data_IF_849393234965
#
_entry.id   IF_849393234965
#
_cell.length_a   1.000
_cell.length_b   1.000
_cell.length_c   1.000
_cell.angle_alpha   90.00
_cell.angle_beta   90.00
_cell.angle_gamma   90.00
#
_symmetry.space_group_name_H-M   'P 1'
#
loop_
_entity.id
_entity.type
_entity.pdbx_description
1 polymer ?
#
# COMPACT_ATOMS: atom_id res chain seq x y z
N UNK A 1 4.49 9.51 -14.41
CA UNK A 1 5.14 10.74 -14.39
C UNK A 1 6.91 9.73 -13.11
N UNK A 2 7.99 10.23 -14.09
CA UNK A 2 8.81 9.81 -12.76
C UNK A 2 9.09 11.02 -12.04
N UNK A 3 9.48 10.20 -10.49
CA UNK A 3 9.71 10.92 -9.51
C UNK A 3 10.16 9.85 -8.01
N UNK A 4 12.10 9.67 -8.19
CA UNK A 4 12.59 9.45 -7.14
C UNK A 4 12.75 7.91 -7.70
N UNK A 5 12.40 8.01 -8.66
CA UNK A 5 12.91 6.83 -9.93
C UNK A 5 12.06 5.57 -10.27
N UNK A 6 10.85 6.46 -9.65
CA UNK A 6 9.53 5.77 -9.56
C UNK A 6 8.31 6.30 -10.86
N UNK A 7 7.79 5.27 -12.11
CA UNK A 7 6.84 6.07 -12.52
C UNK A 7 5.50 5.94 -11.72
N UNK A 8 5.03 7.24 -11.32
CA UNK A 8 3.97 7.49 -10.58
C UNK A 8 2.38 7.64 -11.56
N UNK A 9 1.94 6.46 -11.38
CA UNK A 9 0.57 6.92 -12.00
C UNK A 9 -0.54 8.59 -11.60
N UNK A 10 -0.79 9.37 -12.34
CA UNK A 10 -1.34 10.27 -12.76
C UNK A 10 -3.00 10.22 -12.00
N UNK A 11 -3.43 9.12 -12.29
CA UNK A 11 -4.88 8.63 -12.66
C UNK A 11 -5.81 8.96 -11.10
N UNK A 12 -7.09 9.38 -10.49
CA UNK A 12 -7.11 9.06 -9.17
C UNK A 12 -7.82 8.02 -9.19
N UNK A 13 -8.31 7.85 -7.52
CA UNK A 13 -8.37 6.42 -6.95
C UNK A 13 -9.51 5.29 -8.24
N UNK A 14 -10.42 5.51 -9.20
CA UNK A 14 -11.21 5.19 -9.60
C UNK A 14 -10.68 5.03 -11.12
N UNK A 15 -9.57 5.56 -11.49
CA UNK A 15 -8.98 5.55 -12.39
C UNK A 15 -7.90 4.05 -12.31
N UNK A 16 -7.30 4.29 -11.79
CA UNK A 16 -6.24 3.38 -11.05
C UNK A 16 -6.79 1.94 -10.82
N UNK A 17 -8.03 2.25 -10.20
CA UNK A 17 -9.07 0.36 -10.10
C UNK A 17 -8.96 -0.10 -11.07
N UNK A 18 -9.64 0.70 -12.02
CA UNK A 18 -9.99 0.09 -13.25
C UNK A 18 -9.03 -0.14 -14.17
N UNK A 19 -7.72 0.63 -14.73
CA UNK A 19 -6.32 0.03 -14.74
C UNK A 19 -5.82 -1.25 -14.81
N UNK A 20 -6.10 -1.06 -13.10
CA UNK A 20 -5.41 -2.28 -12.93
C UNK A 20 -6.02 -3.53 -12.75
N UNK A 21 -7.50 -3.69 -12.04
CA UNK A 21 -8.92 -4.70 -13.17
C UNK A 21 -8.66 -4.90 -14.25
N UNK A 22 -8.68 -4.10 -15.49
CA UNK A 22 -8.26 -4.52 -16.98
C UNK A 22 -6.99 -5.13 -16.87
N UNK A 23 -5.83 -4.59 -16.18
CA UNK A 23 -5.14 -5.30 -16.51
C UNK A 23 -4.96 -6.67 -16.25
N UNK A 24 -5.55 -6.98 -15.51
CA UNK A 24 -5.43 -8.60 -14.66
C UNK A 24 -6.44 -9.51 -15.47
N UNK A 25 -7.98 -8.84 -15.73
CA UNK A 25 -7.94 -9.37 -17.06
C UNK A 25 -7.26 -9.66 -18.54
N UNK A 26 -5.94 -9.33 -18.83
CA UNK A 26 -5.72 -9.16 -19.71
C UNK A 26 -4.17 -10.01 -19.55
N UNK A 27 -4.20 -10.38 -18.31
CA UNK A 27 -3.08 -11.74 -17.81
C UNK A 27 -2.17 -10.38 -17.02
N UNK A 28 -2.04 -9.58 -17.28
CA UNK A 28 -1.21 -8.46 -16.34
C UNK A 28 -0.89 -8.81 -14.77
N UNK A 29 0.17 -8.88 -14.33
CA UNK A 29 0.75 -8.84 -12.71
C UNK A 29 1.10 -7.60 -11.95
N UNK A 30 0.48 -7.05 -11.25
CA UNK A 30 1.43 -5.74 -10.73
C UNK A 30 1.30 -6.14 -9.19
N UNK A 31 2.50 -5.15 -8.62
CA UNK A 31 3.04 -5.22 -7.56
C UNK A 31 3.15 -3.94 -7.19
N UNK A 32 1.61 -3.57 -6.57
CA UNK A 32 1.32 -1.73 -6.02
C UNK A 32 2.26 -1.32 -4.67
N UNK A 33 2.65 -0.48 -5.17
CA UNK A 33 3.66 0.23 -4.06
C UNK A 33 2.31 1.62 -4.04
N UNK A 34 1.98 1.98 -2.66
CA UNK A 34 1.37 3.15 -2.45
C UNK A 34 2.42 4.13 -1.80
N UNK A 35 3.02 4.82 -2.66
CA UNK A 35 4.19 5.43 -1.92
C UNK A 35 4.01 7.05 -1.19
N UNK A 36 4.63 6.83 0.12
CA UNK A 36 4.62 7.90 1.29
C UNK A 36 6.05 7.71 1.57
N UNK A 37 5.62 9.12 2.73
CA UNK A 37 6.99 9.50 3.33
C UNK A 37 7.56 8.54 3.61
N UNK A 38 6.66 8.01 4.49
CA UNK A 38 7.52 6.64 5.50
C UNK A 38 8.24 5.46 4.09
N UNK A 39 7.49 5.49 3.18
CA UNK A 39 7.98 4.31 2.51
C UNK A 39 9.57 4.95 1.45
N UNK A 40 9.43 6.41 1.19
CA UNK A 40 10.63 6.72 0.88
C UNK A 40 11.82 7.06 1.92
N UNK A 41 11.22 7.43 3.05
CA UNK A 41 12.63 7.11 4.43
C UNK A 41 13.48 6.07 4.42
N UNK A 42 12.53 4.69 4.11
CA UNK A 42 13.12 3.51 4.23
C UNK A 42 13.70 3.39 2.68
N UNK A 43 13.46 3.39 1.34
CA UNK A 43 14.43 3.84 0.85
C UNK A 43 15.61 4.25 0.62
N UNK A 44 16.05 5.33 1.05
CA UNK A 44 17.16 5.98 1.68
C UNK A 44 17.77 5.24 2.74
N UNK A 45 17.06 4.84 3.29
CA UNK A 45 17.81 4.25 4.74
C UNK A 45 17.94 2.72 4.81
N UNK A 46 17.69 2.54 4.08
CA UNK A 46 17.91 0.71 3.65
C UNK A 46 17.75 0.12 2.72
N UNK A 47 19.42 0.17 2.10
CA UNK A 47 19.92 -0.76 0.76
C UNK A 47 18.83 -2.22 0.46
N UNK A 48 18.34 -2.76 1.02
CA UNK A 48 18.04 -3.66 0.88
C UNK A 48 16.38 -3.14 0.49
N UNK A 49 15.80 -2.37 1.57
CA UNK A 49 14.45 -2.33 0.48
C UNK A 49 14.25 -1.07 -0.62
N UNK A 50 15.60 -0.61 -0.68
CA UNK A 50 15.37 -0.05 -1.95
C UNK A 50 15.51 -0.98 -3.03
N UNK A 51 15.73 -2.00 -3.21
CA UNK A 51 16.24 -3.43 -3.85
C UNK A 51 15.36 -3.98 -3.85
N UNK A 52 14.58 -3.77 -2.52
CA UNK A 52 12.76 -4.81 -2.61
C UNK A 52 11.91 -4.10 -3.78
N UNK A 53 11.99 -2.89 -3.67
CA UNK A 53 10.74 -1.70 -4.23
C UNK A 53 11.26 -1.58 -5.82
N UNK A 54 12.18 -2.41 -6.10
CA UNK A 54 12.65 -2.20 -7.81
C UNK A 54 11.84 -3.01 -8.49
N UNK A 55 11.34 -4.26 -7.98
CA UNK A 55 10.59 -4.92 -8.46
C UNK A 55 8.88 -4.33 -8.46
N UNK A 56 8.58 -3.27 -7.84
CA UNK A 56 7.41 -2.92 -8.06
C UNK A 56 6.99 -1.97 -10.06
N UNK A 57 5.95 -2.78 -9.52
CA UNK A 57 5.28 -2.23 -11.39
C UNK A 57 4.36 -1.02 -11.64
N UNK A 58 3.99 -0.58 -10.50
CA UNK A 58 2.87 0.27 -10.48
C UNK A 58 2.64 1.18 -8.75
N UNK A 59 3.05 2.44 -9.39
CA UNK A 59 3.04 2.95 -7.88
C UNK A 59 2.18 4.28 -7.94
N UNK A 60 1.27 4.45 -6.83
CA UNK A 60 0.13 5.38 -6.86
C UNK A 60 0.72 6.09 -5.53
N UNK A 61 0.60 7.72 -5.65
CA UNK A 61 0.78 8.61 -4.45
C UNK A 61 -0.01 8.77 -3.25
N UNK A 62 0.25 7.95 -1.95
CA UNK A 62 -0.43 8.19 -0.90
C UNK A 62 -0.90 9.06 -0.25
N UNK A 63 1.10 9.30 -0.02
CA UNK A 63 1.35 10.57 1.28
C UNK A 63 1.38 11.72 0.55
N UNK A 64 0.39 12.75 1.50
CA UNK A 64 0.46 14.40 1.12
C UNK A 64 1.97 14.73 1.35
N UNK A 65 3.03 14.50 1.85
CA UNK A 65 4.14 14.71 1.68
C UNK A 65 4.78 14.38 0.65
N UNK A 66 4.47 13.60 -0.15
CA UNK A 66 5.09 13.23 -1.61
C UNK A 66 4.52 14.16 -2.66
N UNK A 67 3.53 14.45 -2.80
CA UNK A 67 2.33 15.05 -3.08
C UNK A 67 2.91 16.68 -3.32
N UNK A 68 3.17 17.21 -2.43
CA UNK A 68 3.17 18.47 -1.94
C UNK A 68 5.13 18.76 -2.75
N UNK A 69 5.79 17.23 -2.24
CA UNK A 69 7.24 17.72 -2.94
C UNK A 69 7.02 17.51 -4.58
N UNK A 70 6.43 16.50 -5.25
CA UNK A 70 6.05 16.30 -6.64
C UNK A 70 5.64 17.64 -7.02
N UNK A 71 4.77 18.45 -6.48
CA UNK A 71 4.11 19.76 -6.76
C UNK A 71 5.38 21.08 -6.63
N UNK A 72 6.08 20.93 -5.60
CA UNK A 72 7.28 21.70 -5.38
C UNK A 72 8.13 21.51 -6.61
N UNK A 73 9.03 20.64 -6.92
CA UNK A 73 9.76 19.91 -7.66
C UNK A 73 9.78 19.95 -9.32
N UNK A 74 7.82 19.03 -9.58
CA UNK A 74 7.52 19.00 -10.89
C UNK A 74 6.39 19.69 -11.44
N UNK A 75 6.51 20.37 -10.45
CA UNK A 75 5.27 21.65 -10.37
C UNK A 75 3.76 20.88 -11.36
N UNK A 76 3.81 19.72 -10.83
CA UNK A 76 2.21 19.43 -10.89
C UNK A 76 1.48 18.51 -9.77
N UNK A 77 0.10 18.84 -10.45
CA UNK A 77 -0.54 18.87 -9.36
C UNK A 77 -1.14 17.42 -9.21
N UNK A 78 -1.20 16.66 -8.24
CA UNK A 78 -1.84 15.21 -8.40
C UNK A 78 -2.76 15.30 -7.39
N UNK A 79 -3.26 14.16 -7.70
CA UNK A 79 -4.96 13.94 -6.60
C UNK A 79 -4.19 12.28 -6.31
N UNK A 80 -4.35 12.40 -4.27
CA UNK A 80 -4.01 11.64 -3.71
C UNK A 80 -4.38 10.63 -3.72
N UNK A 81 -4.28 9.37 -3.82
CA UNK A 81 -4.57 8.21 -3.66
C UNK A 81 -4.50 7.32 -2.48
N UNK A 82 -5.34 7.38 -1.55
CA UNK A 82 -5.10 6.67 -0.18
C UNK A 82 -5.27 5.11 -0.69
N UNK A 83 -3.83 4.27 -0.16
CA UNK A 83 -4.08 2.99 -0.04
C UNK A 83 -5.38 2.67 0.45
N UNK A 84 -5.99 2.71 1.27
CA UNK A 84 -7.49 2.36 2.13
C UNK A 84 -8.42 2.01 1.04
N UNK A 85 -8.54 3.36 0.37
CA UNK A 85 -9.54 3.83 -0.90
C UNK A 85 -9.38 2.82 -2.02
N UNK A 86 -7.78 2.91 -2.59
CA UNK A 86 -7.74 2.08 -3.98
C UNK A 86 -7.90 0.98 -3.08
N UNK A 87 -7.86 -0.01 -2.27
CA UNK A 87 -7.96 -1.16 -1.54
C UNK A 87 -9.59 -1.40 -1.63
N UNK A 88 -9.89 -0.81 -0.76
CA UNK A 88 -11.98 -0.42 -0.97
C UNK A 88 -12.44 -0.37 -2.18
N UNK A 89 -11.89 0.32 -3.25
CA UNK A 89 -11.98 0.44 -4.69
C UNK A 89 -11.87 -0.88 -5.35
N UNK A 90 -10.36 -1.50 -5.23
CA UNK A 90 -10.40 -2.55 -5.59
C UNK A 90 -11.26 -3.68 -5.53
N UNK A 91 -11.90 -3.92 -4.41
CA UNK A 91 -12.91 -4.70 -3.59
C UNK A 91 -14.11 -4.96 -4.32
N UNK A 92 -14.71 -3.58 -4.72
CA UNK A 92 -15.80 -3.03 -5.15
C UNK A 92 -16.12 -4.05 -6.88
N UNK A 93 -14.81 -3.56 -7.36
CA UNK A 93 -14.71 -3.59 -8.83
C UNK A 93 -13.90 -5.25 -8.78
N UNK A 94 -13.16 -5.83 -7.76
CA UNK A 94 -13.35 -7.14 -7.64
C UNK A 94 -14.88 -8.01 -7.66
N UNK A 95 -15.63 -7.67 -6.93
CA UNK A 95 -17.13 -8.19 -7.05
C UNK A 95 -18.00 -7.86 -8.04
N UNK A 96 -17.55 -7.10 -8.95
CA UNK A 96 -18.25 -6.84 -9.46
C UNK A 96 -17.81 -7.97 -11.21
N UNK A 97 -16.61 -7.82 -10.97
CA UNK A 97 -15.77 -8.73 -11.91
C UNK A 97 -15.45 -10.52 -11.47
N UNK A 98 -16.07 -10.72 -10.31
CA UNK A 98 -15.92 -12.26 -9.74
C UNK A 98 -14.92 -12.55 -9.18
N UNK A 99 -13.29 -11.98 -9.35
CA UNK A 99 -12.61 -11.90 -8.51
C UNK A 99 -12.20 -12.39 -7.44
N UNK A 100 -11.29 -13.34 -6.63
CA UNK A 100 -11.25 -13.40 -5.46
C UNK A 100 -10.11 -12.66 -4.50
N UNK A 101 -9.71 -12.51 -3.49
CA UNK A 101 -9.56 -11.94 -2.68
C UNK A 101 -8.94 -12.02 -1.39
N UNK A 102 -7.51 -12.46 -0.96
CA UNK A 102 -6.96 -12.92 -0.27
C UNK A 102 -6.16 -11.76 1.05
N UNK A 103 -6.84 -11.87 2.30
CA UNK A 103 -6.07 -10.85 3.25
C UNK A 103 -4.84 -11.30 3.99
N UNK A 104 -3.89 -10.98 3.89
CA UNK A 104 -2.73 -11.07 4.92
C UNK A 104 -2.13 -10.53 5.87
N UNK A 105 -2.16 -10.63 6.94
CA UNK A 105 -1.58 -9.20 7.94
C UNK A 105 -2.21 -8.67 9.05
N UNK A 106 -1.22 -8.69 9.67
CA UNK A 106 -2.23 -7.63 11.06
C UNK A 106 -2.55 -8.93 11.99
N UNK A 107 -3.52 -8.62 13.06
CA UNK A 107 -3.33 -9.81 14.35
C UNK A 107 -4.79 -10.40 13.29
N UNK A 108 -4.65 -12.14 14.08
CA UNK A 108 -5.93 -12.82 13.84
C UNK A 108 -7.18 -12.46 13.94
N UNK A 109 -7.59 -11.39 14.84
CA UNK A 109 -8.99 -10.92 15.08
C UNK A 109 -9.18 -10.01 14.24
N UNK A 110 -8.26 -9.19 13.72
CA UNK A 110 -7.79 -7.63 12.99
C UNK A 110 -8.29 -8.20 11.78
N UNK A 111 -8.04 -9.73 11.25
CA UNK A 111 -7.72 -9.89 9.53
C UNK A 111 -8.94 -10.58 10.00
N UNK A 112 -9.57 -11.17 10.22
CA UNK A 112 -10.99 -11.56 10.71
C UNK A 112 -11.97 -11.28 10.42
N UNK A 113 -12.04 -9.91 10.91
CA UNK A 113 -12.82 -8.77 11.74
C UNK A 113 -12.89 -7.95 10.15
N UNK A 114 -11.74 -7.58 9.48
CA UNK A 114 -11.68 -6.76 8.01
C UNK A 114 -12.27 -7.75 7.12
N UNK A 115 -12.10 -9.00 7.06
CA UNK A 115 -12.91 -10.08 5.84
C UNK A 115 -14.13 -9.97 6.18
N UNK A 116 -15.07 -10.01 7.52
CA UNK A 116 -16.23 -9.88 7.53
C UNK A 116 -16.48 -8.50 7.38
N UNK A 117 -16.21 -7.53 7.80
CA UNK A 117 -16.27 -5.88 7.39
C UNK A 117 -16.57 -5.89 5.97
N UNK A 118 -16.15 -6.82 4.96
CA UNK A 118 -15.93 -6.13 3.47
C UNK A 118 -16.82 -7.00 3.07
N UNK A 119 -17.18 -8.47 3.40
CA UNK A 119 -18.39 -9.41 3.10
C UNK A 119 -19.61 -8.50 2.86
N UNK A 120 -19.46 -7.94 4.60
CA UNK A 120 -20.92 -7.19 4.70
C UNK A 120 -21.10 -5.60 3.93
N UNK A 121 -20.13 -5.38 3.02
CA UNK A 121 -20.07 -4.37 2.27
C UNK A 121 -20.28 -4.17 0.88
N UNK A 122 -19.54 -5.66 0.67
CA UNK A 122 -19.58 -5.95 -0.43
C UNK A 122 -20.12 -7.72 -0.44
N UNK A 123 -21.20 -8.15 -0.50
CA UNK A 123 -22.11 -9.02 -0.29
C UNK A 123 -21.92 -10.42 -1.78
N UNK A 124 -21.08 -10.02 -2.43
CA UNK A 124 -20.64 -11.19 -3.63
C UNK A 124 -18.81 -10.87 -3.75
N UNK A 125 -18.21 -10.45 -2.99
CA UNK A 125 -16.74 -10.74 -2.71
C UNK A 125 -16.57 -11.65 -2.40
N UNK A 126 -15.65 -12.09 -2.89
CA UNK A 126 -15.20 -13.40 -2.88
C UNK A 126 -13.61 -13.53 -2.21
N UNK A 127 -14.05 -13.39 -0.63
CA UNK A 127 -12.73 -13.69 0.17
C UNK A 127 -12.16 -14.86 0.33
N UNK A 128 -11.83 -15.44 -0.48
CA UNK A 128 -11.34 -17.08 -0.41
C UNK A 128 -9.97 -17.28 0.98
N UNK A 129 -9.39 -16.40 1.42
CA UNK A 129 -8.64 -16.38 2.42
C UNK A 129 -8.05 -15.44 3.42
N UNK A 130 -8.02 -15.64 4.84
CA UNK A 130 -7.02 -14.69 5.95
C UNK A 130 -5.84 -15.56 6.29
N UNK A 131 -5.12 -14.80 6.18
CA UNK A 131 -3.72 -15.01 7.26
C UNK A 131 -3.08 -14.14 7.97
N UNK A 132 -2.86 -14.05 9.27
CA UNK A 132 -2.54 -12.99 10.38
C UNK A 132 -0.69 -12.81 9.76
N UNK A 133 -0.28 -11.79 10.14
CA UNK A 133 0.73 -11.11 9.43
C UNK A 133 2.23 -11.97 10.64
N UNK A 134 1.88 -12.29 11.73
CA UNK A 134 3.20 -12.54 12.80
C UNK A 134 3.53 -14.16 12.62
N UNK A 135 4.11 -14.04 11.44
CA UNK A 135 4.30 -15.73 11.62
C UNK A 135 6.24 -15.78 11.24
N UNK A 136 6.81 -16.60 11.09
CA UNK A 136 8.29 -16.45 11.67
C UNK A 136 8.70 -16.89 9.96
N UNK A 137 9.77 -16.66 9.52
CA UNK A 137 10.85 -17.34 8.23
C UNK A 137 10.05 -18.70 7.68
N UNK A 138 10.73 -19.38 8.76
CA UNK A 138 10.12 -20.89 8.75
C UNK A 138 8.48 -21.13 7.83
N UNK A 139 7.68 -20.72 8.00
CA UNK A 139 6.78 -20.28 8.22
C UNK A 139 6.49 -19.77 6.30
N UNK A 140 7.18 -19.30 5.59
CA UNK A 140 7.01 -18.44 4.70
C UNK A 140 6.71 -19.11 3.23
N UNK A 141 6.74 -20.13 3.49
CA UNK A 141 6.56 -21.18 2.03
C UNK A 141 4.87 -22.07 2.18
N UNK A 142 5.21 -22.34 3.57
CA UNK A 142 3.37 -22.75 3.79
C UNK A 142 2.41 -21.77 3.63
N UNK A 143 2.50 -20.35 3.90
CA UNK A 143 1.76 -19.50 3.57
C UNK A 143 1.59 -19.41 2.23
N UNK A 144 2.87 -19.09 1.13
CA UNK A 144 2.85 -18.98 -0.30
C UNK A 144 2.11 -20.18 -0.90
N UNK A 145 2.47 -21.21 -0.69
CA UNK A 145 1.35 -22.37 -1.16
C UNK A 145 -0.11 -22.55 -0.36
N UNK A 146 -0.30 -22.11 0.77
CA UNK A 146 -1.74 -21.64 1.15
C UNK A 146 -2.78 -20.36 0.44
N UNK A 147 -1.70 -19.44 0.29
CA UNK A 147 -2.44 -18.23 -0.82
C UNK A 147 -2.43 -18.65 -2.50
N UNK A 148 -1.53 -19.63 -2.77
CA UNK A 148 -1.21 -20.09 -4.24
C UNK A 148 -2.56 -21.72 -4.34
N UNK A 149 -3.17 -21.92 -3.23
CA UNK A 149 -3.97 -23.28 -3.37
C UNK A 149 -4.88 -22.29 -3.66
N UNK A 150 -5.40 -21.22 -3.37
CA UNK A 150 -6.70 -20.49 -3.34
C UNK A 150 -6.38 -19.97 -4.76
N UNK A 151 -8.03 -19.64 -5.48
CA UNK A 151 -7.88 -18.99 -6.25
C UNK A 151 -7.69 -17.28 -6.14
N UNK A 152 -7.09 -16.85 -5.91
CA UNK A 152 -6.88 -15.26 -5.16
C UNK A 152 -6.42 -14.65 -6.28
N UNK A 153 -7.21 -13.52 -6.97
CA UNK A 153 -6.50 -12.32 -8.18
C UNK A 153 -5.67 -11.18 -6.81
N UNK A 154 -6.14 -10.73 -6.08
CA UNK A 154 -6.15 -10.01 -5.66
C UNK A 154 -5.44 -10.55 -3.89
N UNK A 155 -3.99 -10.06 -3.57
CA UNK A 155 -3.65 -10.33 -2.16
C UNK A 155 -3.45 -9.10 -1.82
N UNK A 156 -3.82 -8.27 -0.78
CA UNK A 156 -3.50 -7.56 0.33
C UNK A 156 -2.79 -7.80 1.74
N UNK A 157 -1.83 -6.84 1.58
CA UNK A 157 -0.89 -7.62 2.87
C UNK A 157 -0.71 -6.14 3.79
N UNK A 158 -1.00 -6.38 4.67
CA UNK A 158 -1.42 -5.53 6.15
C UNK A 158 -0.39 -6.30 7.51
N UNK A 159 1.21 -5.99 6.54
CA UNK A 159 2.27 -6.51 7.57
C UNK A 159 3.06 -4.61 8.19
N UNK A 160 2.52 -3.95 7.42
CA UNK A 160 3.38 -2.28 8.07
C UNK A 160 5.00 -2.18 7.08
N UNK A 161 4.91 -0.90 6.78
CA UNK A 161 6.56 -0.65 5.77
C UNK A 161 7.04 -0.47 7.10
N UNK A 162 8.54 -1.36 6.91
CA UNK A 162 9.03 -2.06 5.46
C UNK A 162 8.72 -3.14 5.36
N UNK A 163 8.05 -3.79 6.07
CA UNK A 163 7.81 -5.36 6.43
C UNK A 163 7.18 -6.10 4.88
N UNK A 164 5.71 -5.45 4.48
CA UNK A 164 5.03 -5.88 3.49
C UNK A 164 5.73 -5.99 2.72
N UNK A 165 6.51 -4.44 2.02
CA UNK A 165 6.94 -4.79 0.50
C UNK A 165 7.76 -5.79 0.09
N UNK A 166 8.98 -6.12 1.50
CA UNK A 166 10.13 -6.82 1.40
C UNK A 166 9.40 -8.38 1.29
N UNK A 167 8.18 -8.28 2.53
CA UNK A 167 7.60 -10.02 2.25
C UNK A 167 7.14 -10.55 0.81
N UNK A 168 6.25 -9.05 0.20
CA UNK A 168 6.04 -9.28 -1.65
C UNK A 168 7.26 -9.42 -2.31
N UNK A 169 8.12 -8.40 -2.38
CA UNK A 169 8.98 -8.50 -3.27
C UNK A 169 9.63 -9.72 -3.69
N UNK A 170 10.03 -10.57 -2.03
CA UNK A 170 10.78 -12.30 -1.96
C UNK A 170 9.83 -13.15 -2.43
N UNK A 171 8.45 -12.89 -2.47
CA UNK A 171 7.49 -14.00 -2.75
C UNK A 171 6.89 -13.66 -3.93
N UNK A 172 7.00 -12.36 -4.84
CA UNK A 172 5.78 -12.08 -6.11
C UNK A 172 6.15 -13.29 -7.15
N UNK A 173 7.07 -13.07 -6.99
CA UNK A 173 7.38 -14.64 -9.05
C UNK A 173 7.05 -15.81 -8.39
N UNK A 174 6.91 -16.20 -6.86
CA UNK A 174 6.27 -17.66 -6.50
C UNK A 174 5.00 -17.21 -6.06
N UNK A 175 3.81 -16.53 -5.94
CA UNK A 175 2.61 -16.40 -5.86
C UNK A 175 1.68 -16.35 -7.34
N UNK A 176 0.92 -17.14 -7.30
CA UNK A 176 -0.13 -16.85 -8.41
C UNK A 176 -1.49 -15.88 -8.42
N UNK A 177 -0.73 -14.94 -7.71
CA UNK A 177 -1.87 -13.84 -7.59
C UNK A 177 -1.37 -12.51 -8.97
N UNK A 178 -2.62 -11.88 -9.09
CA UNK A 178 -2.41 -10.87 -10.14
C UNK A 178 -2.14 -9.41 -9.37
N UNK A 179 -2.69 -9.57 -8.49
CA UNK A 179 -2.04 -8.22 -7.78
C UNK A 179 -1.81 -8.33 -6.04
N UNK A 180 -0.51 -8.09 -5.83
CA UNK A 180 -0.11 -7.75 -4.56
C UNK A 180 0.03 -6.58 -4.53
N UNK A 181 -0.73 -6.14 -2.62
CA UNK A 181 -0.47 -4.18 -2.53
C UNK A 181 -0.29 -4.22 -1.17
N UNK A 182 0.42 -3.60 -0.54
CA UNK A 182 1.05 -3.45 0.60
C UNK A 182 -0.54 -2.22 0.83
N UNK A 183 -0.72 -2.44 2.35
CA UNK A 183 -2.04 -2.11 2.68
C UNK A 183 -1.70 -1.26 4.36
N UNK A 184 -0.71 -1.92 4.98
CA UNK A 184 -0.45 -1.12 6.01
C UNK A 184 -1.38 -1.50 7.14
N UNK A 185 -1.91 -0.30 7.91
CA UNK A 185 -3.06 0.37 9.13
C UNK A 185 -4.49 0.13 8.52
N UNK A 186 -4.16 -0.24 6.83
CA UNK A 186 -6.47 -0.38 6.77
C UNK A 186 -6.81 -1.54 7.10
N UNK A 187 -6.01 -2.63 7.59
CA UNK A 187 -7.00 -3.34 8.31
C UNK A 187 -7.53 -3.42 9.79
N UNK A 188 -7.01 -2.24 10.04
CA UNK A 188 -7.33 -2.26 11.77
C UNK A 188 -8.01 -1.04 11.61
N UNK A 189 -8.12 -0.23 10.58
CA UNK A 189 -9.75 0.78 10.51
C UNK A 189 -10.35 0.19 9.78
N UNK A 190 -10.41 -0.64 8.11
CA UNK A 190 -11.54 -1.40 8.16
C UNK A 190 -12.40 -2.55 10.07
N UNK A 191 -11.41 -2.79 10.51
CA UNK A 191 -11.97 -3.83 11.17
C UNK A 191 -12.64 -2.73 12.55
N UNK A 192 -12.78 -1.60 12.23
CA UNK A 192 -13.15 -0.77 12.95
C UNK A 192 -12.47 -0.48 14.47
N UNK A 193 -11.01 -1.05 14.36
CA UNK A 193 -9.59 -1.43 15.78
C UNK A 193 -9.77 0.66 16.15
N UNK A 194 -9.33 1.26 14.97
CA UNK A 194 -8.63 2.62 14.96
C UNK A 194 -9.96 3.16 14.38
N UNK A 195 -10.68 4.69 14.81
CA UNK A 195 -11.37 5.14 14.39
C UNK A 195 -10.17 6.08 13.41
N UNK A 196 -10.71 6.48 12.17
CA UNK A 196 -10.29 6.61 10.79
C UNK A 196 -9.92 8.44 11.28
N UNK A 197 -9.40 9.30 10.92
CA UNK A 197 -9.96 10.62 11.22
C UNK A 197 -10.45 11.14 10.54
N UNK A 198 -11.18 12.50 11.03
CA UNK A 198 -12.30 13.02 10.52
C UNK A 198 -11.98 13.34 8.98
N UNK A 199 -12.74 13.63 8.32
CA UNK A 199 -12.53 13.78 6.73
C UNK A 199 -12.35 15.26 6.63
N UNK A 200 -12.36 16.40 7.29
CA UNK A 200 -11.52 17.33 7.01
C UNK A 200 -10.40 17.59 7.39
N UNK A 201 -9.66 16.67 8.59
CA UNK A 201 -8.34 16.07 8.64
C UNK A 201 -7.84 15.62 7.45
N UNK A 202 -8.51 14.30 6.68
CA UNK A 202 -7.88 13.84 5.72
C UNK A 202 -8.27 14.33 4.57
N UNK A 203 -9.13 15.27 4.28
CA UNK A 203 -8.92 16.24 3.17
C UNK A 203 -7.29 17.10 3.24
N UNK A 204 -7.13 17.79 4.28
CA UNK A 204 -5.82 18.46 4.54
C UNK A 204 -4.72 17.97 4.79
N UNK A 205 -4.95 16.03 4.56
CA UNK A 205 -3.63 15.26 4.68
C UNK A 205 -3.14 15.53 6.07
N UNK A 206 -3.89 15.80 7.00
CA UNK A 206 -3.40 15.64 8.24
C UNK A 206 -3.52 13.87 9.29
N UNK A 207 -4.20 13.57 8.44
CA UNK A 207 -4.57 11.86 9.00
C UNK A 207 -3.31 11.23 9.51
N UNK A 208 -1.99 11.45 9.48
CA UNK A 208 -1.10 10.94 10.17
C UNK A 208 -1.01 11.50 11.61
N UNK A 209 -1.33 12.93 11.60
CA UNK A 209 -1.01 13.33 12.66
C UNK A 209 -2.12 13.21 13.70
N UNK A 210 -3.18 12.84 13.21
CA UNK A 210 -4.46 11.90 13.74
C UNK A 210 -3.93 10.90 14.94
N UNK A 211 -3.74 9.83 13.84
CA UNK A 211 -2.22 8.79 14.45
C UNK A 211 -1.80 8.77 14.93
N UNK A 212 -0.90 10.15 15.19
CA UNK A 212 0.49 10.20 16.41
C UNK A 212 -0.48 10.61 17.58
N UNK A 213 -1.47 11.12 17.09
CA UNK A 213 -1.90 11.52 18.88
C UNK A 213 -3.05 10.84 19.18
N UNK A 214 -3.45 9.55 18.55
CA UNK A 214 -4.12 8.82 19.22
C UNK A 214 -3.30 7.65 19.39
N UNK A 215 -2.84 7.29 19.14
CA UNK A 215 -1.31 6.40 19.60
C UNK A 215 0.60 7.09 19.38
N UNK A 216 0.64 7.71 20.61
CA UNK A 216 1.80 8.08 21.16
C UNK A 216 2.89 7.31 20.79
N UNK A 217 2.65 6.61 21.56
CA UNK A 217 3.98 5.37 22.43
C UNK A 217 4.32 5.46 21.13
N UNK A 218 3.37 4.36 20.38
CA UNK A 218 4.45 3.87 18.96
C UNK A 218 4.07 4.79 17.81
N UNK A 219 4.07 5.94 17.49
CA UNK A 219 3.66 6.68 16.67
C UNK A 219 4.69 7.87 16.66
N UNK A 220 5.20 8.40 17.95
CA UNK A 220 6.12 9.40 17.72
C UNK A 220 7.51 8.99 17.26
N UNK A 221 7.77 7.74 17.22
CA UNK A 221 9.32 7.95 16.37
C UNK A 221 9.24 7.63 14.34
N UNK A 222 7.70 8.22 14.49
CA UNK A 222 7.80 8.54 12.94
C UNK A 222 8.02 10.27 13.06
N UNK A 223 8.38 10.97 13.50
CA UNK A 223 7.95 12.10 13.26
C UNK A 223 9.65 12.87 12.94
N UNK A 224 10.79 12.10 13.63
CA UNK A 224 12.14 12.10 12.83
C UNK A 224 12.35 11.95 11.79
N UNK A 225 11.92 10.45 11.60
CA UNK A 225 11.66 10.32 9.91
C UNK A 225 10.86 11.15 8.96
N UNK A 226 9.88 12.13 9.05
CA UNK A 226 9.10 12.93 8.51
C UNK A 226 10.53 13.58 7.70
N UNK A 227 10.86 14.62 8.85
CA UNK A 227 12.03 15.04 9.01
C UNK A 227 13.26 15.38 7.82
N UNK A 228 13.93 14.05 8.11
CA UNK A 228 14.41 13.28 7.03
C UNK A 228 14.01 12.88 5.67
N UNK A 229 12.70 12.38 5.50
CA UNK A 229 11.62 12.18 4.17
C UNK A 229 12.84 14.12 3.54
N UNK A 230 12.09 15.09 4.13
CA UNK A 230 12.00 16.37 3.45
C UNK A 230 13.33 16.30 3.40
N UNK A 231 14.63 16.16 4.27
CA UNK A 231 15.73 16.19 3.80
C UNK A 231 16.38 15.35 2.72
N UNK A 232 15.74 14.08 2.75
CA UNK A 232 16.21 13.25 1.52
C UNK A 232 15.40 13.74 -0.11
N UNK A 233 14.77 13.66 -0.05
CA UNK A 233 13.62 14.47 -1.51
C UNK A 233 14.76 16.09 -1.79
N UNK A 234 14.83 16.67 -1.07
CA UNK A 234 15.60 17.68 -1.49
C UNK A 234 16.58 17.64 -1.88
N UNK A 235 17.71 16.83 -1.37
CA UNK A 235 19.02 16.14 -1.57
C UNK A 235 19.30 15.62 -2.75
N UNK A 236 18.08 14.67 -2.97
CA UNK A 236 17.93 13.99 -4.12
C UNK A 236 17.29 14.72 -5.22
N UNK A 237 16.97 16.09 -5.32
CA UNK A 237 15.98 16.96 -6.17
C UNK A 237 17.24 17.70 -6.68
N UNK A 238 18.52 18.40 -5.55
CA UNK A 238 19.52 19.09 -6.06
C UNK A 238 21.01 18.11 -6.85
N UNK A 239 20.36 17.05 -6.71
CA UNK A 239 21.63 16.05 -7.66
C UNK A 239 21.11 15.53 -8.91
N UNK A 240 20.37 15.61 -8.97
CA UNK A 240 19.98 15.86 -10.03
C UNK A 240 19.18 16.65 -11.19
N UNK A 241 19.08 17.14 -10.70
CA UNK A 241 18.80 18.98 -11.94
C UNK A 241 19.92 19.17 -12.66
N UNK A 242 21.13 18.99 -11.73
CA UNK A 242 22.41 19.34 -12.21
C UNK A 242 23.27 18.62 -13.58
N UNK A 243 22.33 17.71 -13.99
CA UNK A 243 22.29 16.43 -15.01
C UNK A 243 21.66 16.74 -15.90
N UNK A 244 20.91 17.74 -16.14
CA UNK A 244 20.00 18.18 -17.56
C UNK A 244 20.13 19.59 -18.02
#
# INVERSE_FOLDING_TARGET
>A
MNFLGFEISELDIEGNARKLIEGIKRGKRYFVLTINSLIVYEIFQKPEYAKAVKNVNYVVPDGIGVIKMIKLFKKKKLQRVPGIELMIKLCELAESEGLEVFLLGSKEEVVKKTAINLSEKFPLLKIVGTHHGFFTEDENDRIVMEINQTNAKLLFVAMGVPKQEMWISKNFESLDVSLAMGVGGSFDVIAEKIKRAPNWMQKAGLEWLYRIVREPRKRMKILPRLFKFIFYVFKYAFSHERGD
#
